data_IF_535674210938
#
_entry.id   IF_535674210938
#
_cell.length_a   1.000
_cell.length_b   1.000
_cell.length_c   1.000
_cell.angle_alpha   90.00
_cell.angle_beta   90.00
_cell.angle_gamma   90.00
#
_symmetry.space_group_name_H-M   'P 1'
#
loop_
_entity.id
_entity.type
_entity.pdbx_description
1 polymer ?
#
# COMPACT_ATOMS: atom_id res chain seq x y z
N UNK A 1 -5.17 -9.77 -11.80
CA UNK A 1 -5.79 -8.15 -12.15
C UNK A 1 -6.78 -7.99 -11.32
N UNK A 2 -6.59 -6.84 -10.22
CA UNK A 2 -7.20 -6.44 -9.42
C UNK A 2 -7.47 -5.30 -10.25
N UNK A 3 -9.45 -5.19 -10.09
CA UNK A 3 -9.97 -4.07 -10.52
C UNK A 3 -10.29 -3.11 -9.71
N UNK A 4 -10.15 -2.32 -9.05
CA UNK A 4 -10.29 -1.16 -8.27
C UNK A 4 -11.43 -0.47 -8.75
N UNK A 5 -13.03 -0.53 -8.20
CA UNK A 5 -14.17 0.38 -8.80
C UNK A 5 -14.03 1.70 -7.55
N UNK A 6 -13.63 2.60 -8.03
CA UNK A 6 -13.71 4.01 -7.54
C UNK A 6 -14.71 4.62 -8.15
N UNK A 7 -15.47 5.11 -6.93
CA UNK A 7 -16.46 5.46 -7.38
C UNK A 7 -16.50 7.42 -7.75
N UNK A 8 -16.96 8.27 -9.02
CA UNK A 8 -16.53 9.43 -9.25
C UNK A 8 -15.68 9.33 -10.29
N UNK A 9 -14.79 7.80 -10.86
CA UNK A 9 -13.68 8.22 -11.88
C UNK A 9 -14.13 8.37 -13.32
N UNK A 10 -15.63 8.40 -13.62
CA UNK A 10 -16.00 8.77 -14.77
C UNK A 10 -15.90 10.13 -15.15
N UNK A 11 -16.43 11.09 -13.66
CA UNK A 11 -16.23 12.55 -13.91
C UNK A 11 -14.95 12.89 -13.78
N UNK A 12 -13.90 12.18 -12.83
CA UNK A 12 -12.26 12.27 -13.30
C UNK A 12 -11.85 12.18 -14.60
N UNK A 13 -12.22 11.28 -15.05
CA UNK A 13 -11.43 11.42 -16.75
C UNK A 13 -12.21 12.23 -17.31
N UNK A 14 -13.56 12.24 -17.76
CA UNK A 14 -13.93 13.65 -18.31
C UNK A 14 -13.60 15.18 -18.13
N UNK A 15 -13.00 15.06 -16.94
CA UNK A 15 -12.63 16.59 -16.54
C UNK A 15 -11.24 16.48 -17.21
N UNK A 16 -10.46 15.43 -17.00
CA UNK A 16 -8.95 15.18 -17.11
C UNK A 16 -9.27 15.18 -18.81
N UNK A 17 -9.72 14.55 -19.12
CA UNK A 17 -9.75 14.73 -21.17
C UNK A 17 -9.79 16.31 -21.63
N UNK A 18 -10.73 17.02 -20.50
CA UNK A 18 -10.77 18.33 -21.14
C UNK A 18 -9.67 19.38 -20.61
N UNK A 19 -8.34 18.90 -19.78
CA UNK A 19 -7.38 19.60 -19.48
C UNK A 19 -6.45 19.77 -20.86
N UNK A 20 -5.67 20.51 -20.59
CA UNK A 20 -4.45 20.81 -21.61
C UNK A 20 -3.28 19.87 -21.54
N UNK A 21 -2.43 19.39 -22.13
CA UNK A 21 -1.54 18.71 -22.02
C UNK A 21 -0.70 18.59 -20.78
N UNK A 22 0.11 20.26 -20.27
CA UNK A 22 0.83 20.83 -19.79
C UNK A 22 -0.07 20.47 -18.01
N UNK A 23 -1.06 21.00 -17.89
CA UNK A 23 -1.72 20.93 -17.27
C UNK A 23 -2.13 19.24 -16.71
N UNK A 24 -2.72 18.59 -17.26
CA UNK A 24 -2.84 17.23 -17.51
C UNK A 24 -1.89 16.58 -16.49
N UNK A 25 -0.57 16.49 -17.25
CA UNK A 25 0.42 16.39 -16.44
C UNK A 25 0.80 16.04 -15.18
N UNK A 26 1.00 17.77 -14.94
CA UNK A 26 0.77 18.42 -13.57
C UNK A 26 -0.23 17.76 -12.63
N UNK A 27 -1.44 18.17 -12.76
CA UNK A 27 -2.90 17.41 -11.97
C UNK A 27 -2.10 15.72 -12.18
N UNK A 28 -1.87 14.69 -13.04
CA UNK A 28 -1.42 13.70 -12.60
C UNK A 28 -0.40 13.68 -11.58
N UNK A 29 1.05 14.29 -11.63
CA UNK A 29 2.00 14.09 -10.84
C UNK A 29 1.94 14.46 -9.54
N UNK A 30 0.25 15.68 -8.97
CA UNK A 30 -0.58 15.99 -8.28
C UNK A 30 -0.61 14.62 -6.92
N UNK A 31 -1.52 13.86 -7.74
CA UNK A 31 -2.45 12.89 -7.78
C UNK A 31 -1.44 12.08 -7.16
N UNK A 32 -0.73 11.42 -8.17
CA UNK A 32 0.57 10.57 -7.41
C UNK A 32 1.44 10.43 -6.36
N UNK A 33 1.52 12.23 -6.10
CA UNK A 33 2.41 12.43 -4.76
C UNK A 33 1.44 12.46 -3.61
N UNK A 34 0.21 12.84 -3.75
CA UNK A 34 -0.47 12.04 -2.86
C UNK A 34 -1.38 11.15 -2.70
N UNK A 35 -1.24 10.10 -3.16
CA UNK A 35 -1.36 8.71 -3.02
C UNK A 35 -0.30 7.80 -2.69
N UNK A 36 1.36 8.61 -3.47
CA UNK A 36 2.45 7.98 -2.28
C UNK A 36 2.40 8.40 -0.62
N UNK A 37 1.90 9.64 -0.90
CA UNK A 37 2.31 10.04 0.86
C UNK A 37 1.20 9.37 1.96
N UNK A 38 0.08 9.38 1.06
CA UNK A 38 -0.87 8.56 2.07
C UNK A 38 -0.40 7.10 2.38
N UNK A 39 -0.12 6.39 1.17
CA UNK A 39 0.08 4.97 1.09
C UNK A 39 1.44 4.95 2.20
N UNK A 40 2.19 6.14 1.96
CA UNK A 40 3.71 5.60 3.09
C UNK A 40 3.07 5.62 4.52
N UNK A 41 2.33 6.68 4.96
CA UNK A 41 1.47 7.15 6.41
C UNK A 41 0.98 6.15 6.84
N UNK A 42 -0.23 5.21 5.72
CA UNK A 42 -0.63 4.42 6.38
C UNK A 42 0.18 3.26 6.79
N UNK A 43 1.35 3.22 5.53
CA UNK A 43 2.38 1.93 6.05
C UNK A 43 2.87 2.02 7.16
N UNK A 44 3.39 3.24 7.37
CA UNK A 44 4.18 3.48 8.72
C UNK A 44 3.17 3.18 9.85
N UNK A 45 2.11 3.12 10.48
CA UNK A 45 1.09 2.05 11.35
C UNK A 45 1.21 1.30 11.11
N UNK A 46 2.09 0.67 10.53
CA UNK A 46 1.34 -1.10 10.41
C UNK A 46 2.65 -1.97 10.68
N UNK A 47 3.98 -1.06 10.85
CA UNK A 47 5.41 -0.91 10.59
C UNK A 47 6.26 -1.60 12.20
N UNK A 48 7.25 -2.17 12.66
CA UNK A 48 7.76 -1.90 13.90
C UNK A 48 8.77 -2.06 13.53
N UNK A 49 9.68 -1.84 12.53
CA UNK A 49 10.87 -1.58 11.60
C UNK A 49 10.92 -0.61 10.84
N UNK A 50 10.05 0.00 10.43
CA UNK A 50 9.83 0.82 9.36
C UNK A 50 9.99 0.09 7.95
N UNK A 51 10.23 -1.09 8.14
CA UNK A 51 10.74 -1.78 6.28
C UNK A 51 9.47 -1.94 5.20
N UNK A 52 8.36 -1.72 5.79
CA UNK A 52 7.14 -1.80 4.83
C UNK A 52 6.99 -0.26 4.61
N UNK A 53 6.70 0.78 5.15
CA UNK A 53 7.03 2.32 4.33
C UNK A 53 8.65 2.14 3.25
N UNK A 54 9.39 2.14 4.06
CA UNK A 54 10.71 2.27 3.22
C UNK A 54 10.44 1.58 1.73
N UNK A 55 9.81 0.41 1.86
CA UNK A 55 9.71 -0.66 0.51
C UNK A 55 8.82 -0.25 -0.18
N UNK A 56 7.98 1.06 -0.26
CA UNK A 56 7.37 1.61 -1.18
C UNK A 56 7.84 2.51 -2.10
N UNK A 57 7.37 2.50 -3.56
CA UNK A 57 8.10 3.09 -4.31
C UNK A 57 7.04 3.48 -5.61
N UNK A 58 7.50 5.07 -5.62
CA UNK A 58 6.59 5.39 -6.89
C UNK A 58 7.67 5.90 -8.22
N UNK A 59 7.30 5.54 -9.43
CA UNK A 59 8.10 5.44 -10.23
C UNK A 59 6.52 5.42 -11.44
N UNK A 60 7.12 6.94 -12.62
CA UNK A 60 6.38 7.08 -13.86
C UNK A 60 6.78 5.71 -14.60
N UNK A 61 5.36 5.17 -15.00
CA UNK A 61 5.04 4.29 -16.57
C UNK A 61 4.59 5.02 -17.58
N UNK A 62 5.57 5.26 -18.31
CA UNK A 62 5.34 6.34 -19.94
C UNK A 62 5.32 7.75 -19.37
N UNK A 63 4.55 8.10 -19.86
CA UNK A 63 4.08 9.66 -20.01
C UNK A 63 3.01 10.17 -19.09
N UNK A 64 2.12 9.13 -18.97
CA UNK A 64 0.95 9.08 -18.38
C UNK A 64 0.27 8.01 -17.18
N UNK A 65 1.43 7.69 -16.92
CA UNK A 65 0.54 6.83 -15.57
C UNK A 65 1.93 7.22 -14.49
N UNK A 66 1.42 7.05 -13.31
CA UNK A 66 2.42 6.33 -12.16
C UNK A 66 2.20 4.89 -11.52
N UNK A 67 3.20 4.39 -10.93
CA UNK A 67 2.48 3.08 -10.76
C UNK A 67 3.94 3.30 -8.98
N UNK A 68 2.47 2.97 -8.35
CA UNK A 68 3.17 2.86 -6.81
C UNK A 68 3.25 1.45 -6.20
N UNK A 69 4.14 1.16 -5.80
CA UNK A 69 4.03 -0.37 -5.64
C UNK A 69 5.01 -0.65 -4.33
N UNK A 70 5.11 -1.83 -3.29
CA UNK A 70 5.80 -2.13 -3.08
C UNK A 70 7.60 -2.94 -3.23
N UNK A 71 8.77 -2.79 -2.96
CA UNK A 71 9.67 -3.51 -3.29
C UNK A 71 9.98 -4.46 -2.34
N UNK A 72 9.47 -5.87 -2.87
CA UNK A 72 8.74 -7.31 -2.59
C UNK A 72 10.46 -7.95 -1.81
N UNK A 73 11.52 -7.49 -2.70
CA UNK A 73 12.49 -8.26 -2.28
C UNK A 73 13.00 -7.35 -0.84
N UNK A 74 12.64 -6.51 -0.70
CA UNK A 74 12.54 -5.68 0.75
C UNK A 74 11.66 -5.81 1.78
N UNK A 75 10.47 -5.77 1.01
CA UNK A 75 9.56 -6.55 1.95
C UNK A 75 8.54 -7.34 0.98
N UNK A 76 8.72 -8.60 1.42
CA UNK A 76 7.97 -9.88 1.04
C UNK A 76 6.43 -10.31 1.35
N UNK A 77 6.22 -9.61 3.12
CA UNK A 77 5.06 -9.44 3.81
C UNK A 77 4.23 -8.36 3.13
N UNK A 78 4.21 -7.58 2.22
CA UNK A 78 3.59 -6.29 2.06
C UNK A 78 2.11 -6.74 1.45
N UNK A 79 2.86 -8.08 0.50
CA UNK A 79 1.30 -8.43 -0.07
C UNK A 79 0.21 -8.94 1.23
N UNK A 80 1.17 -9.71 1.74
CA UNK A 80 0.46 -10.13 2.90
C UNK A 80 -0.54 -9.43 4.06
N UNK A 81 -0.16 -7.98 4.74
CA UNK A 81 -0.65 -7.06 5.47
C UNK A 81 -1.51 -6.39 4.45
N UNK A 82 -1.06 -5.84 3.40
CA UNK A 82 -2.01 -5.39 2.67
C UNK A 82 -3.37 -6.02 2.33
N UNK A 83 -3.02 -7.29 2.05
CA UNK A 83 -4.61 -8.06 1.38
C UNK A 83 -4.81 -8.78 2.28
N UNK A 84 -4.14 -9.30 3.42
CA UNK A 84 -4.28 -10.28 4.80
C UNK A 84 -4.05 -11.91 3.98
N UNK A 85 -4.54 -12.69 4.84
CA UNK A 85 -4.38 -13.78 4.66
C UNK A 85 -5.54 -14.59 5.32
N UNK A 86 -5.58 -15.68 4.74
CA UNK A 86 -6.93 -16.85 5.10
C UNK A 86 -6.21 -17.65 6.36
N UNK A 87 -7.28 -18.45 6.98
CA UNK A 87 -6.43 -19.11 8.17
C UNK A 87 -5.86 -20.01 7.66
N UNK A 88 -4.61 -21.02 8.30
CA UNK A 88 -3.60 -21.58 7.74
C UNK A 88 -2.63 -22.15 9.05
N UNK A 89 -2.20 -23.85 8.22
CA UNK A 89 -2.06 -24.19 9.76
C UNK A 89 -0.16 -23.73 9.26
N UNK A 90 0.80 -23.38 9.81
CA UNK A 90 2.15 -23.01 10.43
C UNK A 90 2.72 -23.94 10.62
N UNK A 91 3.98 -24.70 10.02
CA UNK A 91 4.61 -26.04 10.37
C UNK A 91 6.24 -25.83 9.84
N UNK A 92 6.78 -26.32 10.51
CA UNK A 92 8.22 -25.94 10.61
C UNK A 92 8.94 -26.71 8.87
N UNK A 93 9.92 -25.92 8.27
CA UNK A 93 10.00 -26.27 7.04
C UNK A 93 11.47 -27.24 6.95
N UNK A 94 12.28 -26.74 8.02
CA UNK A 94 13.64 -27.55 7.81
C UNK A 94 14.09 -28.20 9.53
N UNK A 95 13.34 -27.76 10.46
CA UNK A 95 13.15 -27.99 12.01
C UNK A 95 11.90 -29.11 12.15
N UNK A 96 12.25 -29.92 13.74
CA UNK A 96 10.98 -30.87 13.83
C UNK A 96 9.64 -30.03 14.86
N UNK A 97 9.95 -28.59 15.13
CA UNK A 97 9.18 -27.89 15.62
C UNK A 97 9.71 -26.79 15.35
N UNK A 98 8.57 -25.39 15.60
CA UNK A 98 8.35 -24.37 15.44
C UNK A 98 9.03 -23.39 16.66
N UNK A 99 9.63 -22.44 16.71
CA UNK A 99 10.13 -21.76 18.60
C UNK A 99 9.81 -19.98 18.17
N UNK A 100 9.03 -19.70 19.26
CA UNK A 100 8.94 -18.53 19.29
C UNK A 100 9.16 -17.64 20.80
N UNK A 101 9.36 -16.76 21.26
CA UNK A 101 9.57 -16.16 22.10
C UNK A 101 8.08 -16.08 22.94
N UNK A 102 7.73 -16.50 24.15
CA UNK A 102 6.97 -16.19 24.86
C UNK A 102 6.09 -14.81 25.15
N UNK A 103 5.84 -14.30 24.60
CA UNK A 103 5.41 -12.83 24.47
C UNK A 103 5.71 -11.64 26.08
N UNK A 104 5.39 -12.57 27.21
CA UNK A 104 5.29 -11.43 28.08
C UNK A 104 7.10 -11.00 28.99
N UNK A 105 7.80 -11.52 28.95
CA UNK A 105 8.73 -11.95 29.72
C UNK A 105 10.16 -12.01 29.71
N UNK A 106 10.40 -11.00 28.14
CA UNK A 106 11.89 -11.33 27.55
C UNK A 106 12.42 -12.67 27.25
N UNK A 107 13.69 -12.70 26.85
CA UNK A 107 14.29 -13.61 25.39
C UNK A 107 14.41 -14.47 26.17
N UNK A 108 14.20 -15.40 27.79
CA UNK A 108 14.29 -16.43 28.13
C UNK A 108 13.56 -17.12 28.52
N UNK A 109 12.14 -17.26 27.38
CA UNK A 109 10.81 -18.53 27.89
C UNK A 109 11.13 -18.95 26.35
N UNK A 110 11.13 -19.56 25.64
CA UNK A 110 10.21 -20.27 24.29
C UNK A 110 9.63 -21.02 24.06
N UNK A 111 7.90 -20.79 23.48
CA UNK A 111 7.22 -21.54 23.17
C UNK A 111 7.82 -22.67 21.89
N UNK A 112 7.58 -23.83 22.06
CA UNK A 112 7.62 -25.03 20.80
C UNK A 112 6.23 -25.51 20.45
N UNK A 113 6.39 -26.20 18.81
CA UNK A 113 5.03 -26.62 19.00
C UNK A 113 5.27 -27.27 18.06
N UNK A 114 4.71 -28.16 16.83
CA UNK A 114 5.03 -28.94 16.08
C UNK A 114 3.64 -28.32 14.94
N UNK A 115 3.18 -28.03 14.72
CA UNK A 115 2.71 -26.63 14.06
C UNK A 115 1.50 -25.97 14.98
N UNK A 116 1.26 -24.46 14.33
CA UNK A 116 0.23 -23.92 14.96
C UNK A 116 -1.03 -23.26 13.81
N UNK A 117 -1.85 -23.23 14.37
CA UNK A 117 -3.01 -22.90 13.89
C UNK A 117 -3.51 -21.77 13.68
N UNK A 118 -2.83 -20.80 12.65
CA UNK A 118 -2.53 -19.37 12.38
C UNK A 118 -4.45 -18.66 12.07
N UNK A 119 -4.29 -17.87 12.68
CA UNK A 119 -6.44 -17.51 12.67
C UNK A 119 -6.77 -16.73 11.21
N UNK A 120 -5.37 -16.43 10.17
CA UNK A 120 -5.47 -15.60 9.26
C UNK A 120 -5.03 -13.96 9.86
N UNK A 121 -5.23 -13.45 8.52
CA UNK A 121 -5.30 -11.92 8.96
C UNK A 121 -5.79 -11.27 7.66
N UNK A 122 -6.61 -9.93 8.78
CA UNK A 122 -8.03 -8.99 7.58
C UNK A 122 -7.50 -8.27 6.63
N UNK A 123 -6.24 -7.94 6.95
CA UNK A 123 -5.28 -6.61 5.75
C UNK A 123 -5.85 -5.59 6.28
N UNK A 124 -4.94 -4.95 5.39
CA UNK A 124 -5.23 -3.25 5.35
C UNK A 124 -4.76 -2.56 4.32
N UNK A 125 -6.02 -2.85 3.61
CA UNK A 125 -5.93 -2.10 2.23
C UNK A 125 -4.95 -0.59 1.80
N UNK A 126 -3.63 -0.74 2.13
CA UNK A 126 -3.35 1.22 2.27
C UNK A 126 -3.07 1.87 0.83
N UNK A 127 -3.11 1.21 -0.36
CA UNK A 127 -2.88 1.78 -1.70
C UNK A 127 -4.16 1.58 -2.07
N UNK A 128 -5.41 1.11 -1.60
CA UNK A 128 -6.65 1.55 -2.04
C UNK A 128 -6.74 2.54 -1.63
N UNK A 129 -6.89 2.66 -0.27
CA UNK A 129 -7.36 4.44 0.46
C UNK A 129 -6.44 5.48 0.37
N UNK A 130 -5.30 5.03 -0.43
CA UNK A 130 -4.25 6.14 -0.87
C UNK A 130 -5.02 6.52 -2.35
N UNK A 131 -5.23 5.98 -3.68
CA UNK A 131 -5.83 6.00 -4.78
C UNK A 131 -7.11 6.79 -4.16
N UNK A 132 -7.78 5.83 -3.27
CA UNK A 132 -9.16 6.95 -2.91
C UNK A 132 -9.02 8.30 -2.69
N UNK A 133 -7.92 8.65 -1.75
CA UNK A 133 -7.58 10.10 -1.37
C UNK A 133 -7.35 11.31 -2.21
N UNK A 134 -6.15 10.31 -3.66
CA UNK A 134 -6.25 11.05 -4.24
C UNK A 134 -7.16 11.66 -5.19
N UNK A 135 -8.15 10.65 -5.59
CA UNK A 135 -9.50 10.80 -6.53
C UNK A 135 -10.47 12.32 -5.24
N UNK A 136 -10.62 11.95 -4.20
CA UNK A 136 -11.29 12.82 -3.34
C UNK A 136 -10.53 14.54 -3.73
N UNK A 137 -9.38 14.20 -4.25
CA UNK A 137 -8.34 15.88 -4.01
C UNK A 137 -8.53 16.08 -5.46
N UNK A 138 -8.96 15.48 -6.22
CA UNK A 138 -8.54 15.56 -7.54
C UNK A 138 -9.14 17.17 -8.12
N UNK A 139 -10.33 17.63 -7.59
CA UNK A 139 -10.99 18.76 -8.26
C UNK A 139 -10.20 20.17 -7.30
N UNK A 140 -9.30 19.83 -6.44
CA UNK A 140 -8.47 20.41 -5.44
C UNK A 140 -6.97 20.88 -6.42
N UNK A 141 -6.63 19.85 -7.27
CA UNK A 141 -5.13 19.96 -7.83
C UNK A 141 -5.70 20.45 -8.52
N UNK A 142 -6.41 20.17 -9.81
CA UNK A 142 -6.53 20.76 -10.51
C UNK A 142 -7.16 22.51 -10.75
N UNK A 143 -7.42 22.96 -9.41
CA UNK A 143 -7.91 24.52 -9.16
C UNK A 143 -6.16 24.76 -8.74
N UNK A 144 -5.38 24.01 -8.05
CA UNK A 144 -4.32 24.59 -7.74
C UNK A 144 -3.57 25.19 -8.66
N UNK A 145 -3.43 23.49 -10.01
CA UNK A 145 -2.76 23.73 -11.24
C UNK A 145 -2.71 24.48 -12.10
N UNK A 146 -3.87 24.81 -12.38
CA UNK A 146 -5.06 25.52 -13.39
C UNK A 146 -4.30 27.59 -12.70
N UNK A 147 -4.58 27.87 -11.29
CA UNK A 147 -4.02 29.21 -10.63
C UNK A 147 -2.78 29.16 -10.54
N UNK A 148 -1.43 27.99 -10.77
CA UNK A 148 -0.39 28.82 -11.22
C UNK A 148 0.15 28.69 -12.72
N UNK A 149 -0.43 28.25 -12.93
CA UNK A 149 -0.28 28.27 -14.38
C UNK A 149 -0.70 29.95 -15.00
#
# INVERSE_FOLDING_TARGET
MIELNLEGLDAIRDTFKRLVPEVRQHVLDGMAQIAFDTAQQQADTHTKTGALARSLRMRPEGDSAWIIDHDLQHAPHALFVHWGTRPHAIRPKDKKVLRWPSGSGGATHFVFARFVRHPGYKGHAWLVKAADEAVRQFDAIVRRVQGAV
#
